data_IF_574020907041
#
_entry.id   IF_574020907041
#
_cell.length_a   1.000
_cell.length_b   1.000
_cell.length_c   1.000
_cell.angle_alpha   90.00
_cell.angle_beta   90.00
_cell.angle_gamma   90.00
#
_symmetry.space_group_name_H-M   'P 1'
#
loop_
_entity.id
_entity.type
_entity.pdbx_description
1 polymer ?
#
# COMPACT_ATOMS: atom_id res chain seq x y z
N UNK A 1 27.01 2.33 6.86
CA UNK A 1 25.90 1.48 6.44
C UNK A 1 24.62 1.13 7.27
N UNK A 2 24.35 0.76 8.47
CA UNK A 2 23.66 0.52 9.27
C UNK A 2 23.08 1.59 9.93
N UNK A 3 23.52 2.85 10.24
CA UNK A 3 22.42 3.81 10.70
C UNK A 3 21.76 4.25 9.78
N UNK A 4 22.15 4.25 8.25
CA UNK A 4 21.25 4.33 7.16
C UNK A 4 19.97 3.56 7.00
N UNK A 5 19.87 1.95 7.13
CA UNK A 5 19.08 1.14 7.57
C UNK A 5 18.18 1.54 8.49
N UNK A 6 18.53 2.00 9.84
CA UNK A 6 18.07 1.89 10.52
C UNK A 6 16.62 3.70 10.85
N UNK A 7 17.33 4.49 10.27
CA UNK A 7 16.58 5.56 9.69
C UNK A 7 15.09 5.53 8.47
N UNK A 8 15.80 4.97 7.50
CA UNK A 8 15.02 4.78 6.45
C UNK A 8 13.82 3.78 6.76
N UNK A 9 14.10 2.61 7.09
CA UNK A 9 12.98 1.90 7.40
C UNK A 9 11.77 2.50 7.83
N UNK A 10 12.26 3.36 9.26
CA UNK A 10 11.13 4.21 9.82
C UNK A 10 10.27 5.42 8.79
N UNK A 11 11.14 5.58 7.95
CA UNK A 11 10.46 6.50 6.70
C UNK A 11 9.40 5.77 5.79
N UNK A 12 9.84 4.62 5.04
CA UNK A 12 9.04 3.90 4.66
C UNK A 12 8.22 3.72 4.84
N UNK A 13 8.24 2.97 6.34
CA UNK A 13 7.34 2.21 7.32
C UNK A 13 6.32 3.74 7.23
N UNK A 14 6.07 4.51 7.77
CA UNK A 14 5.46 5.58 7.86
C UNK A 14 4.20 5.71 7.23
N UNK A 15 4.29 5.81 6.00
CA UNK A 15 3.02 6.18 5.07
C UNK A 15 1.86 4.97 5.35
N UNK A 16 2.86 3.43 5.33
CA UNK A 16 2.13 2.53 5.26
C UNK A 16 1.51 2.55 7.02
N UNK A 17 2.01 3.08 8.12
CA UNK A 17 1.09 3.27 9.45
C UNK A 17 0.21 4.18 9.20
N UNK A 18 0.71 4.95 9.05
CA UNK A 18 -0.54 6.36 8.95
C UNK A 18 -1.53 5.95 8.02
N UNK A 19 -1.54 5.91 6.97
CA UNK A 19 -2.46 4.90 6.00
C UNK A 19 -2.95 4.05 6.66
N UNK A 20 -2.65 2.50 7.34
CA UNK A 20 -3.61 1.96 7.78
C UNK A 20 -4.08 2.14 8.88
N UNK A 21 -3.60 3.20 9.64
CA UNK A 21 -4.59 3.56 11.24
C UNK A 21 -5.87 4.76 10.62
N UNK A 22 -5.52 5.44 9.46
CA UNK A 22 -6.69 5.91 8.81
C UNK A 22 -8.00 5.07 8.40
N UNK A 23 -7.01 4.12 7.56
CA UNK A 23 -8.38 3.08 6.89
C UNK A 23 -9.01 2.31 8.32
N UNK A 24 -8.78 1.54 9.16
CA UNK A 24 -9.00 0.98 9.97
C UNK A 24 -9.95 1.72 11.07
N UNK A 25 -9.44 3.14 10.98
CA UNK A 25 -10.50 3.91 11.60
C UNK A 25 -12.14 4.71 10.82
N UNK A 26 -11.71 4.54 9.53
CA UNK A 26 -13.00 4.61 8.64
C UNK A 26 -13.07 3.69 7.02
N UNK A 27 -13.23 2.87 7.51
CA UNK A 27 -12.71 1.81 6.09
C UNK A 27 -13.77 2.56 4.76
N UNK A 28 -14.89 2.70 5.04
CA UNK A 28 -16.02 3.08 4.00
C UNK A 28 -15.26 3.74 3.04
N UNK A 29 -14.98 5.13 2.79
CA UNK A 29 -14.17 5.37 1.90
C UNK A 29 -13.19 4.97 1.24
N UNK A 30 -12.87 4.17 1.33
CA UNK A 30 -11.76 3.15 1.19
C UNK A 30 -12.36 2.42 0.35
N UNK A 31 -13.07 1.51 0.88
CA UNK A 31 -13.95 0.35 0.62
C UNK A 31 -14.58 0.79 -0.56
N UNK A 32 -15.16 1.50 -0.90
CA UNK A 32 -16.15 2.02 -2.23
C UNK A 32 -14.99 2.47 -2.96
N UNK A 33 -13.94 3.39 -3.27
CA UNK A 33 -12.26 3.39 -3.76
C UNK A 33 -12.10 1.87 -4.50
N UNK A 34 -12.24 0.90 -3.74
CA UNK A 34 -11.50 -0.21 -4.01
C UNK A 34 -12.51 -1.13 -4.73
N UNK A 35 -13.44 -1.17 -4.31
CA UNK A 35 -14.36 -1.92 -5.21
C UNK A 35 -14.31 -2.71 -6.25
N UNK A 36 -13.79 -1.67 -7.41
CA UNK A 36 -13.21 -2.72 -8.78
C UNK A 36 -12.15 -3.30 -8.74
N UNK A 37 -11.17 -2.97 -7.91
CA UNK A 37 -10.15 -3.76 -7.82
C UNK A 37 -10.63 -5.29 -7.08
N UNK A 38 -11.02 -4.98 -6.00
CA UNK A 38 -11.55 -6.04 -5.01
C UNK A 38 -12.26 -7.03 -6.04
N UNK A 39 -13.06 -6.66 -6.17
CA UNK A 39 -13.67 -7.62 -7.40
C UNK A 39 -12.96 -8.31 -8.51
N UNK A 40 -11.74 -7.48 -9.03
CA UNK A 40 -10.83 -8.21 -9.92
C UNK A 40 -10.09 -9.13 -9.03
N UNK A 41 -9.66 -8.91 -8.14
CA UNK A 41 -8.76 -9.86 -7.50
C UNK A 41 -9.30 -10.90 -6.49
N UNK A 42 -10.77 -10.77 -6.01
CA UNK A 42 -11.79 -11.65 -5.36
C UNK A 42 -11.80 -13.18 -6.70
N UNK A 43 -12.15 -12.19 -8.22
CA UNK A 43 -12.12 -13.67 -9.27
C UNK A 43 -10.97 -14.06 -9.53
N UNK A 44 -9.40 -14.14 -9.40
CA UNK A 44 -8.35 -13.91 -9.56
C UNK A 44 -7.72 -15.09 -8.61
N UNK A 45 -8.32 -15.02 -7.06
CA UNK A 45 -7.69 -15.28 -6.08
C UNK A 45 -8.13 -16.00 -5.14
N UNK A 46 -8.98 -17.30 -5.11
CA UNK A 46 -9.86 -17.90 -4.41
C UNK A 46 -10.33 -17.47 -3.10
N UNK A 47 -8.96 -17.31 -2.04
CA UNK A 47 -9.21 -16.56 -0.51
C UNK A 47 -9.22 -15.50 -0.20
N UNK A 48 -9.34 -14.59 -1.47
CA UNK A 48 -9.43 -13.04 -1.22
C UNK A 48 -10.77 -12.70 -0.40
N UNK A 49 -10.71 -11.67 0.59
CA UNK A 49 -11.60 -11.11 0.33
C UNK A 49 -12.62 -10.40 -0.20
N UNK A 50 -13.79 -11.12 -0.48
CA UNK A 50 -15.26 -10.35 -1.70
C UNK A 50 -16.11 -9.01 -1.28
N UNK A 51 -15.65 -8.83 0.05
CA UNK A 51 -16.14 -7.61 0.81
C UNK A 51 -15.39 -6.67 0.41
N UNK A 52 -15.58 -5.59 0.02
CA UNK A 52 -14.47 -4.45 0.03
C UNK A 52 -13.90 -3.50 1.27
N UNK A 53 -15.26 -3.68 2.49
CA UNK A 53 -14.65 -3.45 3.85
C UNK A 53 -14.19 -4.32 4.09
N UNK A 54 -14.37 -5.49 4.25
CA UNK A 54 -13.44 -6.47 4.92
C UNK A 54 -11.74 -6.74 4.15
N UNK A 55 -12.14 -6.15 2.50
CA UNK A 55 -10.47 -6.40 1.98
C UNK A 55 -9.70 -5.21 2.32
N UNK A 56 -9.81 -3.82 2.43
CA UNK A 56 -9.34 -2.82 2.39
C UNK A 56 -8.80 -2.68 4.00
N UNK A 57 -9.79 -3.38 5.34
CA UNK A 57 -9.19 -3.79 6.77
C UNK A 57 -8.24 -4.99 6.63
N UNK A 58 -7.73 -5.78 6.13
CA UNK A 58 -7.14 -6.38 6.00
C UNK A 58 -6.00 -6.09 5.18
N UNK A 59 -6.24 -5.45 4.45
CA UNK A 59 -4.70 -4.60 4.03
C UNK A 59 -4.44 -3.85 4.37
N UNK A 60 -4.90 -3.16 5.46
CA UNK A 60 -4.65 -2.17 6.26
C UNK A 60 -4.05 -2.86 7.82
N UNK A 61 -4.37 -3.91 7.90
CA UNK A 61 -4.09 -4.52 9.21
C UNK A 61 -2.41 -5.11 8.37
N UNK A 62 -2.28 -5.28 7.61
CA UNK A 62 -0.65 -6.03 6.88
C UNK A 62 -0.26 -4.63 6.84
N UNK A 63 -0.49 -3.75 6.38
CA UNK A 63 0.27 -2.17 6.30
C UNK A 63 0.47 -1.69 8.01
N UNK A 64 0.09 -1.77 8.54
CA UNK A 64 0.38 -1.69 10.37
C UNK A 64 0.78 -2.60 10.45
N UNK A 65 0.85 -3.74 10.50
CA UNK A 65 1.69 -4.91 11.00
C UNK A 65 2.97 -4.86 10.45
N UNK A 66 2.77 -4.83 8.96
CA UNK A 66 4.38 -5.04 8.24
C UNK A 66 4.77 -3.73 8.89
N UNK A 67 4.60 -2.48 8.49
CA UNK A 67 5.08 -0.69 8.73
C UNK A 67 6.10 -0.82 10.48
N UNK A 68 5.63 -1.16 11.09
CA UNK A 68 5.41 -1.58 12.13
C UNK A 68 6.83 -2.63 12.65
N UNK A 69 6.52 -3.72 12.08
CA UNK A 69 7.93 -4.61 12.06
C UNK A 69 8.85 -4.11 11.40
N UNK A 70 8.73 -3.41 10.10
CA UNK A 70 9.48 -2.92 9.01
C UNK A 70 10.64 -1.73 9.72
N UNK A 71 9.83 -0.58 10.83
CA UNK A 71 10.15 0.23 11.29
C UNK A 71 11.24 -0.14 12.42
N UNK A 72 10.38 -1.36 13.38
CA UNK A 72 11.16 -1.81 14.65
C UNK A 72 12.63 -2.84 13.75
N UNK A 73 12.79 -3.08 12.58
CA UNK A 73 13.94 -4.02 11.98
C UNK A 73 13.96 -5.47 12.12
N UNK A 74 12.43 -5.60 12.39
CA UNK A 74 12.31 -7.37 12.86
C UNK A 74 12.06 -7.89 11.26
N UNK A 75 12.79 -8.73 11.28
CA UNK A 75 12.61 -9.03 9.62
C UNK A 75 12.11 -8.24 8.69
N UNK A 76 13.14 -7.61 8.15
CA UNK A 76 12.97 -6.04 7.47
C UNK A 76 12.54 -6.48 5.65
N UNK A 77 13.54 -8.09 5.41
CA UNK A 77 12.98 -8.49 4.05
C UNK A 77 11.59 -8.64 4.06
N UNK A 78 10.89 -9.84 4.90
CA UNK A 78 9.44 -10.34 4.46
C UNK A 78 8.55 -9.33 5.07
N UNK A 79 8.97 -8.18 5.79
CA UNK A 79 7.90 -7.30 6.13
C UNK A 79 8.12 -6.16 4.83
N UNK A 80 9.10 -6.08 3.97
CA UNK A 80 9.60 -4.70 2.88
C UNK A 80 8.38 -5.53 1.52
N UNK A 81 8.56 -7.29 1.49
CA UNK A 81 7.83 -7.60 0.23
C UNK A 81 6.57 -7.53 1.04
N UNK A 82 5.48 -7.78 2.41
CA UNK A 82 4.27 -7.69 2.22
C UNK A 82 4.41 -6.16 1.64
N UNK A 83 4.48 -5.14 2.16
CA UNK A 83 3.87 -3.92 2.24
C UNK A 83 4.45 -3.99 0.21
N UNK A 84 5.12 -3.96 -0.02
CA UNK A 84 5.24 -4.05 -1.77
C UNK A 84 4.26 -5.06 -2.06
N UNK A 85 3.94 -5.99 -1.81
CA UNK A 85 2.23 -6.17 -2.40
C UNK A 85 1.68 -5.74 -2.19
N UNK A 86 1.29 -5.19 -0.69
CA UNK A 86 0.40 -4.63 -0.46
C UNK A 86 -0.18 -3.37 -0.93
N UNK A 87 0.65 -2.80 -1.79
CA UNK A 87 1.04 -1.43 -2.05
C UNK A 87 0.48 -1.31 -4.07
N UNK A 88 0.39 -2.69 -4.33
CA UNK A 88 0.18 -3.01 -5.51
C UNK A 88 -1.46 -2.41 -5.94
N UNK A 89 -2.68 -3.23 -5.02
CA UNK A 89 -3.85 -3.11 -5.58
C UNK A 89 -4.42 -1.95 -5.23
N UNK A 90 -3.68 -1.38 -3.84
CA UNK A 90 -4.26 0.30 -3.57
C UNK A 90 -3.95 1.29 -4.22
N UNK A 91 -2.19 1.08 -5.39
CA UNK A 91 -2.08 2.26 -5.99
C UNK A 91 -3.13 2.45 -7.40
N UNK A 92 -3.31 1.03 -7.57
CA UNK A 92 -4.49 0.54 -8.75
C UNK A 92 -5.91 0.98 -8.11
N UNK A 93 -6.23 0.60 -7.54
CA UNK A 93 -7.37 1.69 -6.48
C UNK A 93 -7.91 2.75 -6.82
N UNK A 94 -6.72 3.94 -5.65
CA UNK A 94 -6.79 4.71 -5.60
C UNK A 94 -5.86 6.08 -6.45
N UNK A 95 -5.51 5.56 -7.83
CA UNK A 95 -4.79 6.14 -8.70
C UNK A 95 -4.40 6.01 -9.84
N UNK A 96 -6.08 6.09 -10.28
CA UNK A 96 -5.96 4.85 -11.85
C UNK A 96 -5.74 6.43 -12.57
N UNK A 97 -4.81 7.15 -12.78
CA UNK A 97 -4.67 8.21 -13.51
C UNK A 97 -4.69 8.26 -15.11
N UNK A 98 -4.80 7.25 -15.88
CA UNK A 98 -5.35 6.57 -17.21
C UNK A 98 -6.63 6.93 -17.52
N UNK A 99 -7.65 6.33 -16.41
CA UNK A 99 -9.08 6.52 -16.48
C UNK A 99 -10.01 7.41 -16.40
N UNK A 100 -8.96 8.93 -16.24
CA UNK A 100 -9.10 10.61 -15.52
C UNK A 100 -9.28 11.44 -17.22
N UNK A 101 -9.98 12.38 -17.53
CA UNK A 101 -10.33 13.17 -18.27
C UNK A 101 -9.71 14.53 -18.10
N UNK A 102 -9.92 14.93 -17.24
CA UNK A 102 -9.55 16.42 -16.71
C UNK A 102 -7.70 16.13 -16.61
N UNK A 103 -7.49 16.99 -17.68
CA UNK A 103 -6.23 16.97 -17.79
C UNK A 103 -5.09 17.09 -16.24
N UNK A 104 -6.05 18.44 -15.75
CA UNK A 104 -5.14 18.97 -14.17
C UNK A 104 -5.27 17.92 -13.18
N UNK A 105 -6.57 17.11 -13.04
CA UNK A 105 -6.75 16.14 -11.86
C UNK A 105 -5.94 14.92 -12.47
N UNK A 106 -5.92 14.15 -13.70
CA UNK A 106 -5.02 13.54 -14.13
C UNK A 106 -3.64 13.24 -13.97
N UNK A 107 -2.67 14.72 -14.05
CA UNK A 107 -1.45 15.11 -13.74
C UNK A 107 -1.31 14.61 -11.95
N UNK A 108 -2.01 15.35 -11.57
CA UNK A 108 -1.83 15.03 -10.14
C UNK A 108 -2.45 13.58 -9.13
N UNK A 109 -3.00 12.59 -10.36
CA UNK A 109 -3.32 11.57 -9.92
C UNK A 109 -1.61 10.70 -10.69
N UNK A 110 -1.53 10.81 -11.47
CA UNK A 110 -0.01 10.80 -11.99
C UNK A 110 1.23 10.48 -11.17
N UNK A 111 0.96 11.96 -10.45
CA UNK A 111 1.81 11.91 -9.31
C UNK A 111 2.14 11.36 -8.25
N UNK A 112 0.85 10.94 -8.01
CA UNK A 112 0.54 9.97 -6.31
C UNK A 112 0.93 8.60 -6.80
N UNK A 113 0.35 7.90 -8.30
CA UNK A 113 0.54 6.91 -8.55
C UNK A 113 2.79 6.90 -9.03
N UNK A 114 3.27 7.83 -9.20
CA UNK A 114 4.92 7.71 -9.33
C UNK A 114 5.40 7.74 -8.29
N UNK A 115 4.86 8.28 -6.94
CA UNK A 115 5.10 8.15 -5.81
C UNK A 115 5.11 7.34 -5.13
N UNK A 116 4.01 6.35 -5.05
CA UNK A 116 4.03 5.04 -4.48
C UNK A 116 5.18 4.04 -5.68
N UNK A 117 4.70 4.24 -6.47
CA UNK A 117 6.23 3.49 -7.57
C UNK A 117 7.43 3.48 -7.33
N UNK A 118 7.73 4.70 -6.94
CA UNK A 118 8.71 4.95 -5.87
C UNK A 118 9.20 4.40 -4.48
N UNK A 119 7.78 4.65 -3.90
CA UNK A 119 7.78 3.43 -2.34
C UNK A 119 8.32 2.22 -3.01
N UNK A 120 7.56 1.56 -3.58
CA UNK A 120 7.66 0.51 -4.00
C UNK A 120 9.32 -0.18 -4.23
N UNK A 121 9.89 0.80 -5.09
CA UNK A 121 11.30 0.80 -5.34
C UNK A 121 12.27 0.43 -4.01
N UNK A 122 11.62 1.27 -3.41
CA UNK A 122 12.70 1.08 -1.74
C UNK A 122 12.35 0.16 -0.94
N UNK A 123 10.89 -0.11 -1.30
CA UNK A 123 11.10 -1.69 -0.18
C UNK A 123 11.52 -2.71 -1.42
N UNK A 124 11.71 -2.80 -2.28
CA UNK A 124 11.78 -3.85 -3.38
C UNK A 124 13.60 -4.04 -2.77
N UNK A 125 14.50 -2.97 -2.94
CA UNK A 125 15.92 -2.99 -2.02
C UNK A 125 15.83 -3.38 -1.37
N UNK A 126 14.88 -3.18 -0.15
CA UNK A 126 14.83 -3.68 1.45
C UNK A 126 14.40 -5.02 1.75
N UNK A 127 13.48 -5.03 0.98
CA UNK A 127 13.52 -6.64 0.62
C UNK A 127 14.76 -7.83 0.16
N UNK A 128 15.41 -7.29 -1.07
CA UNK A 128 16.34 -8.04 -1.19
C UNK A 128 18.24 -7.55 -1.10
N UNK A 129 18.34 -6.44 -0.07
CA UNK A 129 19.33 -6.03 0.72
C UNK A 129 20.25 -7.25 1.74
#
# INVERSE_FOLDING_TARGET
>A
MRIIREIARPMLAGVFIAGGMEVLSNPEPRAQVAKPVVEKVARAVPFAPKDPVTAVSVNALVQLGAGGLLAAGIVPRLTSLALAVSIVPTTLAGHPFWDIEDPVQRARQRTQFLKNMAILGGLLVVAFD
#
